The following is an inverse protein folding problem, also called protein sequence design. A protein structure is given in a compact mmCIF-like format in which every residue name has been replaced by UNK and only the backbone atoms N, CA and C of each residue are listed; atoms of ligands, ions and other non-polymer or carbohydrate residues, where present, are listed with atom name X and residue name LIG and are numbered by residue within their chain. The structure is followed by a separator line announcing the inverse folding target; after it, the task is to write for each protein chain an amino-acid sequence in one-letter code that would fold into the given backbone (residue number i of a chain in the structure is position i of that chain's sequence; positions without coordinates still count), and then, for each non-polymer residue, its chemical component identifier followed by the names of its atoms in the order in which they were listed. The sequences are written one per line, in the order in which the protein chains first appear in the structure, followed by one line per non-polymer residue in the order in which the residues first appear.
data_IF_759855502066
#
_entry.id   IF_759855502066
#
_cell.length_a   1.000
_cell.length_b   1.000
_cell.length_c   1.000
_cell.angle_alpha   90.00
_cell.angle_beta   90.00
_cell.angle_gamma   90.00
#
_symmetry.space_group_name_H-M   'P 1'
#
loop_
_entity.id
_entity.type
_entity.pdbx_description
1 polymer ?
#
# COMPACT_ATOMS: atom_id res chain seq x y z
N UNK A 1 12.80 2.74 13.94
CA UNK A 1 13.10 1.89 12.54
C UNK A 1 14.96 1.55 12.69
N UNK A 2 15.17 0.23 12.48
CA UNK A 2 16.99 -0.35 12.45
C UNK A 2 16.98 0.33 10.88
N UNK A 3 17.52 1.35 10.65
CA UNK A 3 17.89 1.24 9.32
C UNK A 3 19.46 0.51 9.07
N UNK A 4 20.15 0.52 9.68
CA UNK A 4 21.51 0.03 10.04
C UNK A 4 21.29 -1.67 9.69
N UNK A 5 20.40 -2.37 10.28
CA UNK A 5 19.99 -3.66 10.13
C UNK A 5 19.46 -3.39 8.38
N UNK A 6 18.77 -2.74 8.03
CA UNK A 6 18.46 -2.62 6.43
C UNK A 6 19.62 -2.86 5.32
N UNK A 7 20.34 -1.54 5.91
CA UNK A 7 21.47 -1.89 5.21
C UNK A 7 22.34 -2.87 4.98
N UNK A 8 22.43 -3.61 6.04
CA UNK A 8 23.40 -5.35 6.35
C UNK A 8 22.32 -6.10 5.53
N UNK A 9 20.77 -6.24 5.51
CA UNK A 9 20.34 -7.04 4.77
C UNK A 9 20.11 -6.74 3.44
N UNK A 10 20.48 -5.39 3.20
CA UNK A 10 20.21 -4.95 1.27
C UNK A 10 21.89 -5.39 0.80
N UNK A 11 22.51 -5.36 1.80
CA UNK A 11 24.12 -6.06 1.24
C UNK A 11 24.55 -7.45 0.90
N UNK A 12 23.68 -8.06 1.77
CA UNK A 12 23.41 -9.65 1.71
C UNK A 12 22.42 -9.97 0.50
N UNK A 13 21.46 -9.11 0.18
CA UNK A 13 20.13 -9.34 -1.12
C UNK A 13 21.21 -8.62 -2.52
N UNK A 14 22.15 -8.12 -2.51
CA UNK A 14 22.91 -7.60 -3.79
C UNK A 14 23.91 -8.17 -4.16
N UNK A 15 24.48 -9.20 -3.12
CA UNK A 15 25.76 -10.45 -3.11
C UNK A 15 24.55 -11.70 -3.82
N UNK A 16 23.24 -11.82 -3.78
CA UNK A 16 22.16 -12.62 -4.18
C UNK A 16 22.13 -12.43 -5.49
N UNK A 17 22.14 -10.91 -6.13
CA UNK A 17 21.78 -10.41 -6.96
C UNK A 17 22.88 -10.01 -8.42
N UNK A 18 24.22 -10.65 -7.86
CA UNK A 18 25.40 -10.71 -8.34
C UNK A 18 25.24 -9.30 -8.80
N UNK A 19 25.31 -8.43 -7.87
CA UNK A 19 25.88 -6.91 -8.49
C UNK A 19 26.73 -6.32 -7.32
N UNK A 20 27.19 -5.35 -7.71
CA UNK A 20 28.27 -4.96 -7.01
C UNK A 20 28.09 -3.45 -6.26
N UNK A 21 27.22 -3.03 -6.53
CA UNK A 21 26.21 -1.55 -5.85
C UNK A 21 25.12 -1.49 -6.60
N UNK A 22 24.10 -0.93 -6.06
CA UNK A 22 22.99 -0.83 -6.32
C UNK A 22 22.61 0.72 -6.91
N UNK A 23 21.95 0.93 -7.48
CA UNK A 23 21.02 2.69 -7.79
C UNK A 23 19.49 2.51 -7.65
N UNK A 24 19.30 2.89 -6.85
CA UNK A 24 18.15 3.32 -6.32
C UNK A 24 17.03 4.42 -6.61
N UNK A 25 16.11 4.52 -7.50
CA UNK A 25 15.32 5.40 -8.16
C UNK A 25 13.69 5.36 -7.54
N UNK A 26 13.41 4.07 -7.34
CA UNK A 26 12.21 4.46 -6.76
C UNK A 26 12.11 5.47 -5.26
N UNK A 27 11.15 6.25 -5.31
CA UNK A 27 10.57 6.79 -3.84
C UNK A 27 10.78 6.19 -2.65
N UNK A 28 9.90 5.17 -2.60
CA UNK A 28 9.40 4.51 -1.68
C UNK A 28 11.08 3.68 -1.04
N UNK A 29 11.37 3.04 -1.79
CA UNK A 29 12.98 2.45 -1.49
C UNK A 29 13.71 3.34 -0.83
N UNK A 30 13.81 4.63 -1.54
CA UNK A 30 15.01 5.91 -0.85
C UNK A 30 14.39 6.35 0.27
N UNK A 31 12.98 6.03 0.73
CA UNK A 31 12.32 6.25 2.45
C UNK A 31 13.03 5.45 3.02
N UNK A 32 12.70 4.12 2.58
CA UNK A 32 12.89 2.83 3.56
C UNK A 32 14.44 2.90 3.71
N UNK A 33 15.37 2.83 3.29
CA UNK A 33 16.84 3.46 3.40
C UNK A 33 16.97 4.33 4.02
N UNK A 34 16.42 5.38 4.10
CA UNK A 34 17.36 6.75 4.56
C UNK A 34 16.29 7.56 5.57
N UNK A 35 15.00 7.06 5.42
CA UNK A 35 13.71 8.17 5.85
C UNK A 35 13.32 9.27 4.94
N UNK A 36 14.44 9.73 3.92
CA UNK A 36 13.81 10.38 3.20
C UNK A 36 13.09 11.03 1.83
N UNK A 37 12.52 11.66 2.47
CA UNK A 37 10.17 12.14 2.06
C UNK A 37 10.47 12.98 0.58
N UNK A 38 12.16 13.26 0.20
CA UNK A 38 11.98 14.51 -0.95
C UNK A 38 11.42 13.98 -2.15
N UNK A 39 10.99 14.66 -3.28
CA UNK A 39 10.23 14.16 -4.27
C UNK A 39 11.63 13.91 -5.48
N UNK A 40 12.63 14.45 -5.54
CA UNK A 40 14.16 14.26 -6.14
C UNK A 40 15.11 13.76 -4.94
N UNK A 41 15.17 12.81 -5.37
CA UNK A 41 16.68 11.98 -4.55
C UNK A 41 17.01 10.27 -5.44
N UNK A 42 18.06 10.17 -5.27
CA UNK A 42 18.35 8.91 -5.75
C UNK A 42 19.50 7.95 -5.00
N UNK A 43 19.53 7.04 -4.47
CA UNK A 43 20.23 6.40 -3.51
C UNK A 43 21.52 5.71 -4.25
N UNK A 44 22.66 5.90 -3.98
CA UNK A 44 24.10 5.25 -4.45
C UNK A 44 24.17 4.07 -3.47
N UNK A 45 24.38 2.96 -3.52
CA UNK A 45 24.15 2.06 -2.70
C UNK A 45 25.31 0.57 -2.60
N UNK A 46 26.80 1.37 -2.29
CA UNK A 46 27.73 0.25 -2.26
C UNK A 46 28.00 -0.64 -1.06
N UNK A 47 29.50 -1.61 -1.59
CA UNK A 47 29.27 -2.57 -0.21
C UNK A 47 29.66 -1.81 1.40
N UNK A 48 30.25 -0.26 1.22
CA UNK A 48 30.89 0.43 2.47
C UNK A 48 30.26 1.60 2.20
N UNK A 49 29.14 2.29 1.60
CA UNK A 49 28.38 3.28 1.34
C UNK A 49 27.13 3.56 0.60
N UNK A 50 26.66 4.27 1.79
CA UNK A 50 25.24 4.60 1.33
C UNK A 50 25.40 6.05 1.15
N UNK A 51 25.34 6.94 -0.30
CA UNK A 51 25.25 8.29 -0.68
C UNK A 51 23.47 8.61 -1.36
N UNK A 52 22.91 9.69 -0.57
CA UNK A 52 21.77 9.91 -1.25
C UNK A 52 22.15 11.09 -2.02
N UNK A 53 21.74 11.17 -3.12
CA UNK A 53 22.16 12.29 -4.38
C UNK A 53 20.96 12.99 -4.33
N UNK A 54 20.96 14.08 -3.95
CA UNK A 54 19.22 15.18 -3.93
C UNK A 54 19.59 16.28 -4.35
N UNK A 55 19.03 17.57 -4.90
CA UNK A 55 19.18 18.89 -5.02
C UNK A 55 19.06 19.64 -3.90
N UNK A 56 19.38 20.97 -4.12
CA UNK A 56 19.73 21.71 -3.24
C UNK A 56 18.47 22.86 -2.45
N UNK A 57 16.87 22.12 -3.04
CA UNK A 57 15.61 22.22 -2.50
C UNK A 57 15.37 21.19 -1.37
N UNK A 58 15.94 20.95 -0.87
CA UNK A 58 16.27 19.09 -0.11
C UNK A 58 17.15 19.18 1.10
N UNK A 59 18.22 19.86 0.76
CA UNK A 59 19.43 19.97 1.41
C UNK A 59 19.18 19.90 2.95
N UNK A 60 18.94 20.93 3.29
CA UNK A 60 18.21 21.08 5.08
C UNK A 60 17.42 19.50 5.57
N UNK A 61 16.44 19.36 4.83
CA UNK A 61 15.10 18.49 4.84
C UNK A 61 15.92 17.09 4.93
N UNK A 62 17.35 16.69 4.12
CA UNK A 62 18.16 15.37 3.61
C UNK A 62 18.68 15.28 5.13
N UNK A 63 19.61 16.36 5.33
CA UNK A 63 20.26 15.93 6.25
C UNK A 63 19.48 15.81 8.09
N UNK A 64 18.29 16.67 8.09
CA UNK A 64 17.37 16.35 9.44
C UNK A 64 16.80 15.13 9.15
N UNK A 65 16.28 14.52 8.38
CA UNK A 65 15.77 13.41 8.11
C UNK A 65 16.68 11.92 8.54
N UNK A 66 17.84 12.21 7.83
CA UNK A 66 18.91 11.42 7.64
C UNK A 66 19.09 11.32 9.26
N UNK A 67 19.32 12.09 9.62
CA UNK A 67 19.90 12.32 11.30
C UNK A 67 19.32 12.19 11.93
N UNK A 68 18.21 11.99 12.19
CA UNK A 68 16.46 11.52 13.09
C UNK A 68 16.68 10.66 12.60
N UNK A 69 16.64 9.56 11.22
CA UNK A 69 16.40 7.91 11.18
C UNK A 69 17.84 6.80 11.38
N UNK A 70 19.32 7.94 12.23
CA UNK A 70 20.10 7.07 12.09
C UNK A 70 21.34 6.51 11.46
N UNK A 71 20.84 7.39 10.12
CA UNK A 71 21.65 6.48 8.89
C UNK A 71 22.83 6.74 8.57
N UNK A 72 23.86 6.03 8.47
CA UNK A 72 25.29 6.21 8.62
C UNK A 72 25.43 6.13 7.13
N UNK A 73 25.25 7.09 6.13
CA UNK A 73 25.47 7.39 4.78
C UNK A 73 25.87 8.78 4.26
N UNK A 74 26.34 9.53 3.88
CA UNK A 74 26.37 10.86 3.11
C UNK A 74 25.66 11.55 1.98
N UNK A 75 25.57 13.00 2.06
CA UNK A 75 24.68 13.55 1.39
C UNK A 75 25.51 14.43 -0.02
N UNK A 76 25.13 13.98 -1.10
CA UNK A 76 25.84 14.85 -2.21
C UNK A 76 24.72 15.77 -2.98
N UNK A 77 24.65 16.96 -2.76
CA UNK A 77 23.98 17.86 -3.56
C UNK A 77 23.99 18.51 -5.06
N UNK A 78 23.21 18.17 -5.49
CA UNK A 78 23.38 18.69 -7.56
C UNK A 78 23.31 20.29 -7.10
N UNK A 79 24.30 20.71 -8.48
CA UNK A 79 24.46 21.95 -9.05
C UNK A 79 24.38 21.90 -10.48
N UNK A 80 24.33 23.66 -10.88
CA UNK A 80 25.15 23.43 -12.36
C UNK A 80 25.92 23.03 -12.85
N UNK A 81 26.87 22.36 -12.43
CA UNK A 81 28.32 21.55 -12.78
C UNK A 81 28.26 20.43 -12.04
N UNK A 82 27.26 20.02 -11.13
CA UNK A 82 27.24 18.74 -10.22
C UNK A 82 25.73 18.26 -10.73
N UNK A 83 25.92 17.75 -11.99
CA UNK A 83 24.40 16.64 -11.82
C UNK A 83 24.43 15.70 -11.28
N UNK A 84 23.22 15.14 -11.29
CA UNK A 84 22.96 13.81 -10.76
C UNK A 84 23.93 12.60 -11.01
N UNK A 85 23.69 12.77 -12.54
CA UNK A 85 24.27 11.48 -13.25
C UNK A 85 25.81 11.75 -13.20
N UNK A 86 26.78 12.62 -13.17
CA UNK A 86 27.59 13.02 -12.84
C UNK A 86 28.47 12.06 -11.42
N UNK A 87 27.24 12.35 -10.50
CA UNK A 87 27.81 12.23 -8.97
C UNK A 87 28.04 10.74 -9.14
N UNK A 88 26.74 10.08 -9.42
CA UNK A 88 26.69 8.64 -9.82
C UNK A 88 27.73 8.48 -10.27
N UNK A 89 27.76 8.98 -11.68
CA UNK A 89 29.13 7.74 -12.27
C UNK A 89 30.27 8.26 -11.86
N UNK A 90 30.80 8.86 -10.79
CA UNK A 90 31.85 9.15 -10.50
C UNK A 90 32.03 7.60 -9.22
N UNK A 91 31.06 8.00 -8.20
CA UNK A 91 30.74 7.10 -7.47
C UNK A 91 30.90 5.74 -8.12
N UNK A 92 29.95 5.51 -9.05
CA UNK A 92 29.93 3.68 -10.04
C UNK A 92 31.33 3.34 -10.37
N UNK A 93 32.16 4.51 -10.60
CA UNK A 93 33.84 4.20 -11.48
C UNK A 93 34.55 2.55 -11.46
N UNK A 94 34.44 2.90 -10.06
CA UNK A 94 35.33 1.46 -9.23
C UNK A 94 34.31 0.46 -9.40
N UNK A 95 32.85 -0.05 -9.73
CA UNK A 95 32.27 -0.77 -9.89
C UNK A 95 31.55 -1.90 -11.15
N UNK A 96 31.90 -2.86 -11.06
CA UNK A 96 31.70 -3.46 -12.40
C UNK A 96 30.27 -3.75 -12.95
N UNK A 97 29.37 -4.48 -12.04
CA UNK A 97 27.99 -4.36 -12.02
C UNK A 97 27.28 -3.73 -11.36
N UNK A 98 26.33 -2.95 -11.45
CA UNK A 98 25.09 -2.17 -10.48
C UNK A 98 23.88 -2.57 -10.96
N UNK A 99 23.59 -2.76 -9.73
CA UNK A 99 21.89 -3.31 -10.01
C UNK A 99 20.85 -1.78 -10.71
N UNK A 100 20.27 -1.70 -11.16
CA UNK A 100 18.86 -0.71 -11.72
C UNK A 100 17.43 -1.39 -11.48
N UNK A 101 16.84 -0.72 -10.78
CA UNK A 101 15.37 -0.98 -10.46
C UNK A 101 14.75 -1.47 -11.48
N UNK A 102 14.58 -2.76 -11.89
CA UNK A 102 13.77 -2.55 -13.53
C UNK A 102 12.17 -2.32 -13.73
N UNK A 103 11.24 -2.36 -12.20
CA UNK A 103 10.05 -2.42 -11.60
C UNK A 103 9.51 -1.01 -11.87
N UNK A 104 10.83 0.27 -11.69
CA UNK A 104 10.43 1.30 -11.21
C UNK A 104 11.25 2.47 -12.02
N UNK A 105 11.89 2.28 -12.99
CA UNK A 105 12.64 2.87 -13.93
C UNK A 105 12.11 2.50 -15.30
N UNK A 106 11.96 3.92 -15.57
CA UNK A 106 11.12 3.92 -17.04
C UNK A 106 12.55 3.69 -18.35
N UNK A 107 12.09 3.35 -19.17
CA UNK A 107 12.67 3.37 -20.63
C UNK A 107 13.69 4.72 -21.01
N UNK A 108 13.28 5.76 -20.45
CA UNK A 108 14.16 7.09 -21.16
C UNK A 108 14.83 7.07 -19.69
N UNK A 109 14.70 6.89 -18.56
CA UNK A 109 15.46 6.54 -17.64
C UNK A 109 16.88 5.73 -17.70
N UNK A 110 16.50 4.44 -17.85
CA UNK A 110 17.58 3.35 -18.14
C UNK A 110 18.09 4.07 -19.22
N UNK A 111 18.01 4.35 -20.36
CA UNK A 111 18.95 4.98 -21.36
C UNK A 111 19.75 5.96 -20.71
N UNK A 112 19.05 6.85 -20.15
CA UNK A 112 19.88 8.03 -19.52
C UNK A 112 21.17 7.08 -18.81
N UNK A 113 20.78 6.49 -17.76
CA UNK A 113 21.86 5.88 -17.03
C UNK A 113 22.83 4.71 -17.68
N UNK A 114 22.09 4.22 -18.51
CA UNK A 114 23.16 3.38 -19.83
C UNK A 114 24.50 4.40 -19.81
N UNK A 115 23.89 5.29 -20.43
CA UNK A 115 24.42 6.86 -21.23
C UNK A 115 26.08 7.02 -20.01
N UNK A 116 25.60 7.14 -19.25
CA UNK A 116 26.02 8.02 -17.83
C UNK A 116 26.49 6.88 -17.20
N UNK A 117 26.32 5.26 -16.99
CA UNK A 117 27.53 4.22 -16.38
C UNK A 117 28.00 3.62 -17.05
N UNK A 118 27.39 3.41 -18.23
CA UNK A 118 27.51 2.21 -19.72
C UNK A 118 26.85 1.20 -19.35
N UNK A 119 26.73 0.96 -20.65
CA UNK A 119 25.22 -0.11 -21.04
C UNK A 119 25.57 -1.64 -20.15
N UNK A 120 26.89 -1.99 -20.81
CA UNK A 120 27.42 -3.40 -19.89
C UNK A 120 27.75 -3.61 -18.45
N UNK A 121 27.50 -1.92 -17.77
CA UNK A 121 28.07 -2.31 -16.27
C UNK A 121 25.97 -2.51 -15.52
N UNK A 122 25.18 -2.15 -16.41
CA UNK A 122 23.99 -2.17 -15.74
C UNK A 122 23.52 -3.31 -15.45
N UNK A 123 22.61 -4.09 -14.46
CA UNK A 123 22.21 -5.06 -14.29
C UNK A 123 20.71 -5.23 -13.66
N UNK A 124 19.78 -5.37 -14.81
CA UNK A 124 18.41 -5.20 -14.12
C UNK A 124 18.01 -6.16 -12.62
N UNK A 125 18.06 -5.57 -12.14
CA UNK A 125 17.13 -5.81 -10.57
C UNK A 125 15.65 -6.08 -10.21
N UNK A 126 15.32 -6.88 -9.74
CA UNK A 126 13.52 -7.08 -9.31
C UNK A 126 13.20 -7.23 -7.95
N UNK A 127 12.78 -6.08 -7.25
CA UNK A 127 12.47 -6.77 -6.04
C UNK A 127 13.00 -6.69 -5.38
N UNK A 128 14.32 -6.12 -5.30
CA UNK A 128 15.50 -6.27 -4.47
C UNK A 128 15.18 -5.32 -2.81
N UNK A 129 14.92 -4.76 -2.68
CA UNK A 129 14.01 -4.06 -1.76
C UNK A 129 12.87 -4.07 -1.64
N UNK A 130 12.27 -4.53 -1.98
CA UNK A 130 10.83 -4.79 -1.69
C UNK A 130 9.84 -5.81 -1.35
N UNK A 131 11.12 -7.03 -1.34
CA UNK A 131 11.96 -8.40 -0.88
C UNK A 131 11.63 -8.16 1.01
N UNK A 132 12.93 -6.83 0.88
CA UNK A 132 13.30 -6.57 2.43
C UNK A 132 11.89 -5.80 3.17
N UNK A 133 10.82 -5.27 2.18
CA UNK A 133 10.04 -4.34 2.72
C UNK A 133 8.71 -5.35 3.27
N UNK A 134 8.85 -6.44 2.60
CA UNK A 134 7.52 -7.66 2.89
C UNK A 134 7.44 -7.64 4.61
N UNK A 135 8.26 -8.07 5.13
CA UNK A 135 8.37 -8.30 6.76
C UNK A 135 8.66 -6.95 7.41
N UNK A 136 7.90 -6.35 8.09
CA UNK A 136 7.51 -5.19 8.93
C UNK A 136 8.09 -4.91 9.95
N UNK A 137 9.26 -4.61 10.25
CA UNK A 137 9.15 -4.07 11.69
C UNK A 137 8.40 -3.49 12.85
N UNK A 138 8.22 -3.45 14.02
CA UNK A 138 7.45 -3.13 15.17
C UNK A 138 6.96 -1.52 14.55
N UNK A 139 8.18 -1.03 14.13
CA UNK A 139 7.57 0.67 13.91
C UNK A 139 7.21 0.68 12.79
N UNK A 140 7.24 0.01 12.02
CA UNK A 140 6.59 0.42 10.30
C UNK A 140 4.80 0.02 10.76
N UNK A 141 4.88 -1.31 11.63
CA UNK A 141 3.24 -1.81 12.04
C UNK A 141 2.67 -0.74 12.47
N UNK A 142 3.38 -0.02 13.60
CA UNK A 142 2.54 0.78 14.49
C UNK A 142 2.42 2.25 13.03
N UNK A 143 3.35 2.92 12.53
CA UNK A 143 2.83 3.69 11.80
C UNK A 143 1.51 3.40 10.36
N UNK A 144 1.06 2.26 10.37
CA UNK A 144 0.22 1.67 9.67
C UNK A 144 -0.87 1.76 10.85
N UNK A 145 -0.88 1.15 11.58
CA UNK A 145 -2.08 1.05 13.00
C UNK A 145 -2.39 2.57 13.04
N UNK A 146 -1.52 3.89 13.55
CA UNK A 146 -1.78 5.19 13.60
C UNK A 146 -2.96 5.58 12.35
N UNK A 147 -2.24 4.90 10.71
CA UNK A 147 -2.97 5.81 10.31
C UNK A 147 -4.48 4.93 10.10
N UNK A 148 -4.37 3.86 9.85
CA UNK A 148 -5.86 2.83 9.80
C UNK A 148 -6.89 3.66 11.28
N UNK A 149 -6.17 3.60 12.37
CA UNK A 149 -6.82 4.69 13.15
C UNK A 149 -7.41 5.49 13.42
N UNK A 150 -7.31 6.27 12.42
CA UNK A 150 -7.20 8.03 12.06
C UNK A 150 -8.09 7.94 10.66
N UNK A 151 -8.04 6.41 9.93
CA UNK A 151 -9.65 6.12 8.92
C UNK A 151 -10.20 6.00 9.84
N UNK A 152 -10.12 4.60 10.90
CA UNK A 152 -11.76 4.32 11.74
C UNK A 152 -12.13 5.60 11.85
N UNK A 153 -11.55 6.46 12.88
CA UNK A 153 -12.24 7.69 13.50
C UNK A 153 -12.71 8.90 12.48
N UNK A 154 -12.11 9.09 11.16
CA UNK A 154 -12.82 9.71 10.56
C UNK A 154 -14.19 9.10 9.81
N UNK A 155 -14.43 8.09 9.73
CA UNK A 155 -15.81 7.15 8.96
C UNK A 155 -16.33 7.25 10.29
N UNK A 156 -16.15 7.11 11.75
CA UNK A 156 -17.03 7.13 12.77
C UNK A 156 -17.32 7.81 12.49
N UNK A 157 -16.76 9.54 12.80
CA UNK A 157 -17.28 10.36 13.33
C UNK A 157 -18.38 11.30 11.78
N UNK A 158 -18.36 10.73 10.59
CA UNK A 158 -18.66 11.29 9.38
C UNK A 158 -20.38 10.26 9.43
N UNK A 159 -19.99 9.07 9.36
CA UNK A 159 -21.38 7.59 9.43
C UNK A 159 -22.10 8.65 9.21
N UNK A 160 -22.62 9.55 10.48
CA UNK A 160 -24.35 10.35 10.60
C UNK A 160 -24.56 11.06 9.22
N UNK A 161 -23.56 11.94 8.41
CA UNK A 161 -23.89 12.49 7.44
C UNK A 161 -24.83 12.05 6.23
N UNK A 162 -24.19 10.72 6.30
CA UNK A 162 -25.21 9.91 5.37
C UNK A 162 -26.85 9.40 5.69
N UNK A 163 -27.10 10.26 6.71
CA UNK A 163 -28.56 10.40 7.04
C UNK A 163 -29.06 11.65 6.26
N UNK A 164 -28.30 12.68 6.15
CA UNK A 164 -28.75 13.73 5.13
C UNK A 164 -28.74 13.41 3.71
N UNK A 165 -28.29 12.55 3.28
CA UNK A 165 -28.32 11.91 1.73
C UNK A 165 -27.06 12.86 0.91
N UNK A 166 -26.04 12.99 1.35
CA UNK A 166 -24.91 14.14 0.93
C UNK A 166 -24.62 13.44 -0.76
N UNK A 167 -23.85 13.91 -1.67
CA UNK A 167 -23.52 12.81 -2.81
C UNK A 167 -22.56 12.29 -2.65
N UNK A 168 -22.05 11.36 -3.01
CA UNK A 168 -21.19 10.52 -2.90
C UNK A 168 -19.70 11.29 -3.13
N UNK A 169 -19.81 12.53 -3.63
CA UNK A 169 -18.52 13.27 -3.99
C UNK A 169 -18.49 14.05 -2.58
N UNK A 170 -19.67 14.60 -2.12
CA UNK A 170 -19.46 15.45 -0.73
C UNK A 170 -18.82 14.46 0.39
N UNK A 171 -19.47 13.01 0.67
CA UNK A 171 -18.89 11.88 1.47
C UNK A 171 -17.35 12.23 1.40
N UNK A 172 -17.34 11.77 0.34
CA UNK A 172 -15.72 11.38 -0.15
C UNK A 172 -15.05 12.69 0.00
N UNK A 173 -14.83 14.02 0.12
CA UNK A 173 -14.50 14.95 0.41
C UNK A 173 -14.07 15.24 1.63
N UNK A 174 -15.19 15.26 1.99
CA UNK A 174 -15.31 15.06 4.05
C UNK A 174 -14.58 14.01 4.67
N UNK A 175 -14.79 12.83 4.02
CA UNK A 175 -13.65 11.95 4.86
C UNK A 175 -12.12 12.16 4.60
N UNK A 176 -12.03 12.70 3.55
CA UNK A 176 -10.83 12.89 3.02
C UNK A 176 -10.12 14.06 4.03
N UNK A 177 -10.71 15.21 4.24
CA UNK A 177 -10.94 16.06 4.69
C UNK A 177 -10.59 15.67 6.13
N UNK A 178 -11.43 14.53 6.92
CA UNK A 178 -11.39 14.17 8.27
C UNK A 178 -10.24 13.45 8.68
N UNK A 179 -9.99 12.73 7.74
CA UNK A 179 -8.30 12.35 7.93
C UNK A 179 -7.44 12.60 7.81
N UNK A 180 -7.02 14.27 7.30
CA UNK A 180 -6.11 15.02 7.18
C UNK A 180 -5.98 15.77 8.23
N UNK A 181 -7.14 16.21 8.72
CA UNK A 181 -7.53 16.74 10.14
C UNK A 181 -7.32 15.76 11.74
N UNK A 182 -7.45 14.58 11.24
CA UNK A 182 -6.91 13.77 12.73
C UNK A 182 -5.50 13.23 12.59
N UNK A 183 -4.33 14.16 11.26
CA UNK A 183 -3.34 14.01 11.41
C UNK A 183 -2.71 13.36 10.03
N UNK A 184 -3.43 12.64 8.94
CA UNK A 184 -2.55 12.48 8.13
C UNK A 184 -1.63 13.04 7.16
N UNK A 185 -0.98 12.55 6.76
CA UNK A 185 -0.22 13.45 5.76
C UNK A 185 -0.54 13.37 3.98
N UNK A 186 -1.62 12.45 3.93
CA UNK A 186 -2.60 12.24 2.69
C UNK A 186 -3.21 11.35 2.60
N UNK A 187 -3.40 11.35 1.63
CA UNK A 187 -4.81 10.16 1.51
C UNK A 187 -3.60 8.71 0.63
N UNK A 188 -3.91 7.74 1.34
CA UNK A 188 -3.01 6.35 0.76
C UNK A 188 -3.81 6.52 -0.95
N UNK A 189 -4.96 6.40 -1.86
CA UNK A 189 -5.38 6.72 -3.16
C UNK A 189 -6.54 7.34 -2.87
N UNK A 190 -7.23 7.48 -4.57
CA UNK A 190 -8.42 8.15 -4.69
C UNK A 190 -9.53 7.58 -3.80
N UNK A 191 -10.05 8.43 -2.64
CA UNK A 191 -11.73 7.58 -2.18
C UNK A 191 -12.09 7.39 -3.41
N UNK A 192 -13.34 5.75 -2.60
CA UNK A 192 -14.11 5.17 -3.44
C UNK A 192 -15.46 5.03 -2.43
N UNK A 193 -16.78 6.03 -2.55
CA UNK A 193 -17.80 6.45 -2.55
C UNK A 193 -18.64 5.62 -3.30
N UNK A 194 -19.59 4.56 -3.30
CA UNK A 194 -19.79 4.38 -4.52
C UNK A 194 -21.52 3.85 -3.86
N UNK A 195 -22.62 4.65 -4.69
CA UNK A 195 -24.08 4.20 -4.01
C UNK A 195 -24.78 3.09 -4.43
N UNK A 196 -25.72 2.40 -4.33
CA UNK A 196 -26.78 1.70 -5.56
C UNK A 196 -25.81 1.51 -6.23
N UNK A 197 -26.57 1.64 -8.09
CA UNK A 197 -26.01 1.11 -8.79
C UNK A 197 -24.32 1.34 -8.94
N UNK A 198 -24.15 2.43 -8.54
CA UNK A 198 -22.65 2.94 -8.79
C UNK A 198 -21.59 1.75 -7.97
N UNK A 199 -22.16 1.23 -6.62
CA UNK A 199 -21.82 0.21 -5.75
C UNK A 199 -21.06 -0.93 -6.75
N UNK A 200 -21.74 -1.37 -7.62
CA UNK A 200 -21.60 -2.65 -8.80
C UNK A 200 -20.46 -2.36 -9.10
N UNK A 201 -19.80 -1.01 -9.64
CA UNK A 201 -18.26 -1.43 -10.04
C UNK A 201 -17.27 -0.89 -9.10
N UNK A 202 -16.17 -2.24 -8.91
CA UNK A 202 -15.14 -2.17 -7.70
C UNK A 202 -14.29 -0.63 -7.69
N UNK A 203 -13.74 -0.32 -8.86
CA UNK A 203 -13.50 1.44 -8.66
C UNK A 203 -13.73 2.48 -9.25
N UNK A 204 -15.14 2.12 -8.54
CA UNK A 204 -16.35 3.71 -9.11
C UNK A 204 -15.36 5.06 -8.63
N UNK A 205 -15.41 6.39 -9.38
CA UNK A 205 -15.38 7.65 -8.35
C UNK A 205 -16.61 8.00 -8.31
N UNK A 206 -16.29 8.93 -6.91
CA UNK A 206 -17.30 9.72 -6.79
C UNK A 206 -17.93 10.33 -6.78
N UNK A 207 -19.30 10.36 -7.81
CA UNK A 207 -20.35 10.88 -8.51
C UNK A 207 -20.87 12.09 -7.44
N UNK A 208 -21.81 13.08 -8.73
CA UNK A 208 -22.56 13.95 -7.82
C UNK A 208 -24.07 13.19 -7.59
N UNK A 209 -24.08 11.95 -7.82
CA UNK A 209 -25.17 11.26 -7.24
C UNK A 209 -25.83 11.40 -5.04
N UNK A 210 -26.71 11.61 -5.59
CA UNK A 210 -26.84 11.88 -4.06
C UNK A 210 -27.18 10.29 -3.61
N UNK A 211 -26.93 9.91 -2.52
CA UNK A 211 -26.70 8.60 -1.59
C UNK A 211 -27.88 8.40 -0.84
N UNK A 212 -28.80 7.43 -1.41
CA UNK A 212 -30.25 7.14 -0.98
C UNK A 212 -29.95 6.23 0.34
N UNK A 213 -30.92 5.95 1.52
CA UNK A 213 -30.90 6.03 2.50
C UNK A 213 -31.33 4.45 2.26
N UNK A 214 -31.89 3.86 1.54
CA UNK A 214 -32.42 2.37 1.31
C UNK A 214 -31.51 1.75 0.37
N UNK A 215 -30.17 2.29 0.29
CA UNK A 215 -28.89 1.65 -0.72
C UNK A 215 -28.19 1.40 0.05
N UNK A 216 -27.05 0.41 -0.36
CA UNK A 216 -25.85 -0.08 0.02
C UNK A 216 -24.50 1.06 -0.33
N UNK A 217 -23.67 1.65 0.24
CA UNK A 217 -22.85 2.16 0.18
C UNK A 217 -21.23 1.50 0.57
N UNK A 218 -20.49 1.42 -0.69
CA UNK A 218 -19.22 1.28 -1.06
C UNK A 218 -18.39 2.07 -0.59
N UNK A 219 -17.38 2.25 0.88
CA UNK A 219 -17.16 2.98 1.28
C UNK A 219 -14.82 2.62 1.40
N UNK A 220 -14.61 3.00 0.44
CA UNK A 220 -13.16 2.47 0.62
C UNK A 220 -11.84 3.80 0.59
N UNK A 221 -11.56 3.71 1.41
CA UNK A 221 -10.34 4.98 1.42
C UNK A 221 -9.16 4.46 2.71
N UNK A 222 -8.11 5.52 2.54
CA UNK A 222 -6.91 4.85 3.72
C UNK A 222 -6.20 6.45 3.19
N UNK A 223 -5.24 6.47 4.35
CA UNK A 223 -4.78 7.81 4.86
C UNK A 223 -3.35 7.16 4.56
N UNK A 224 -2.85 8.19 4.76
CA UNK A 224 -1.25 8.03 4.76
C UNK A 224 -0.17 8.61 6.28
N UNK A 225 0.43 7.96 6.90
CA UNK A 225 1.04 8.73 8.03
C UNK A 225 2.72 8.23 8.44
N UNK A 226 3.43 9.20 8.05
CA UNK A 226 5.07 8.88 7.88
C UNK A 226 5.21 8.54 6.80
N UNK A 227 4.35 8.57 5.76
CA UNK A 227 4.71 7.77 4.82
C UNK A 227 4.04 6.06 4.47
N UNK A 228 3.31 5.37 5.53
CA UNK A 228 2.81 4.51 5.26
C UNK A 228 1.03 4.65 5.69
N UNK A 229 0.38 3.79 4.68
CA UNK A 229 -0.65 3.70 4.17
C UNK A 229 -1.75 2.94 4.93
N UNK A 230 -2.83 3.34 5.10
CA UNK A 230 -3.98 2.31 5.44
C UNK A 230 -4.50 2.17 4.29
N UNK A 231 -5.58 0.67 4.61
CA UNK A 231 -6.50 0.81 3.67
C UNK A 231 -7.71 -0.20 4.30
N UNK A 232 -8.88 0.34 3.90
CA UNK A 232 -10.12 0.14 4.81
C UNK A 232 -11.25 -0.02 3.69
N UNK A 233 -12.32 -1.31 3.70
CA UNK A 233 -13.64 -0.94 3.02
C UNK A 233 -14.53 -0.84 3.70
N UNK A 234 -15.55 -0.47 3.89
CA UNK A 234 -16.89 -0.63 4.57
C UNK A 234 -17.78 -0.76 3.52
N UNK A 235 -18.83 -1.86 3.72
CA UNK A 235 -20.34 -1.12 3.32
C UNK A 235 -21.45 -1.60 4.10
N UNK A 236 -22.51 -0.08 3.76
CA UNK A 236 -23.01 0.25 4.72
C UNK A 236 -24.47 0.70 3.96
N UNK A 237 -25.55 0.59 4.70
CA UNK A 237 -26.46 1.79 4.38
C UNK A 237 -27.39 2.16 5.43
N UNK A 238 -28.15 3.15 5.55
CA UNK A 238 -28.99 4.03 6.53
C UNK A 238 -29.76 3.17 6.87
N UNK A 239 -30.97 3.05 6.39
CA UNK A 239 -32.17 2.42 6.41
C UNK A 239 -31.65 0.93 5.43
N UNK A 240 -33.56 -0.22 5.60
CA UNK A 240 -33.23 -1.69 5.43
C UNK A 240 -33.11 -1.52 3.63
N UNK A 241 -32.02 -2.06 3.42
CA UNK A 241 -31.90 -1.76 1.86
C UNK A 241 -32.23 -3.32 1.06
N UNK A 242 -33.40 -3.77 1.70
CA UNK A 242 -33.91 -4.96 1.22
C UNK A 242 -33.74 -6.19 1.30
N UNK A 243 -33.78 -7.46 1.24
CA UNK A 243 -33.67 -9.03 1.50
C UNK A 243 -32.17 -9.41 0.72
N UNK A 244 -32.02 -8.68 -0.28
CA UNK A 244 -31.00 -9.44 -1.26
C UNK A 244 -29.79 -8.77 -1.20
N UNK A 245 -29.92 -7.43 -0.73
CA UNK A 245 -28.63 -6.61 -0.25
C UNK A 245 -28.10 -7.24 1.20
N UNK A 246 -28.99 -7.34 2.02
CA UNK A 246 -28.51 -7.87 3.26
C UNK A 246 -28.36 -9.24 3.12
N UNK A 247 -28.56 -10.38 2.16
CA UNK A 247 -28.23 -11.28 1.61
C UNK A 247 -26.47 -11.18 1.74
N UNK A 248 -26.76 -10.68 0.73
CA UNK A 248 -25.44 -10.03 -0.52
C UNK A 248 -24.32 -9.91 1.22
N UNK A 249 -25.25 -8.29 1.27
CA UNK A 249 -23.89 -8.23 2.84
C UNK A 249 -23.07 -9.04 3.35
N UNK A 250 -24.16 -10.14 4.26
CA UNK A 250 -23.86 -11.22 5.04
C UNK A 250 -22.78 -12.24 4.46
N UNK A 251 -22.99 -12.50 3.01
CA UNK A 251 -22.21 -13.46 2.29
C UNK A 251 -20.83 -13.08 2.49
N UNK A 252 -20.83 -12.05 2.07
CA UNK A 252 -19.37 -11.44 1.90
C UNK A 252 -18.79 -11.24 3.03
N UNK A 253 -19.15 -10.97 4.36
CA UNK A 253 -19.37 -10.88 5.86
C UNK A 253 -18.61 -11.97 5.94
N UNK A 254 -19.08 -13.20 5.74
CA UNK A 254 -18.66 -14.54 6.23
C UNK A 254 -17.73 -14.77 5.05
N UNK A 255 -17.46 -14.37 3.70
CA UNK A 255 -16.25 -14.85 3.17
C UNK A 255 -15.02 -13.80 3.68
N UNK A 256 -15.47 -12.65 4.32
CA UNK A 256 -14.34 -12.16 5.08
C UNK A 256 -13.94 -12.31 5.99
N UNK A 257 -14.81 -13.03 7.03
CA UNK A 257 -14.43 -13.54 8.25
C UNK A 257 -13.50 -15.04 8.29
N UNK A 258 -13.94 -15.43 7.22
CA UNK A 258 -12.77 -17.17 6.68
C UNK A 258 -11.46 -16.69 6.17
N UNK A 259 -11.57 -15.68 5.26
CA UNK A 259 -10.01 -15.07 4.78
C UNK A 259 -9.40 -14.96 6.25
N UNK A 260 -10.15 -14.05 6.94
CA UNK A 260 -9.33 -13.20 8.09
C UNK A 260 -8.50 -14.52 8.59
N UNK A 261 -9.62 -15.41 9.13
CA UNK A 261 -9.31 -16.73 10.05
C UNK A 261 -8.35 -17.87 9.17
N UNK A 262 -8.19 -17.72 8.01
CA UNK A 262 -6.86 -18.26 7.19
C UNK A 262 -5.75 -17.66 6.82
N UNK A 263 -5.54 -16.23 7.21
CA UNK A 263 -4.31 -15.52 7.63
C UNK A 263 -3.14 -16.11 8.71
N UNK A 264 -2.39 -16.72 8.51
CA UNK A 264 -1.16 -16.86 9.31
C UNK A 264 0.39 -17.16 8.39
N UNK A 265 1.27 -17.30 9.23
CA UNK A 265 2.10 -18.29 8.60
C UNK A 265 1.87 -18.97 7.99
N UNK A 266 2.90 -19.88 7.06
CA UNK A 266 3.11 -20.57 6.72
C UNK A 266 1.95 -21.02 5.45
N UNK A 267 1.11 -20.42 5.27
CA UNK A 267 -0.12 -20.44 4.63
C UNK A 267 0.07 -19.78 3.22
N UNK A 268 -0.07 -20.31 1.76
CA UNK A 268 -0.29 -19.75 0.74
C UNK A 268 -1.27 -18.56 0.62
N UNK A 269 -1.48 -17.54 0.14
CA UNK A 269 -2.02 -16.43 -0.47
C UNK A 269 -3.24 -16.75 -1.25
N UNK A 270 -2.96 -17.96 -2.10
CA UNK A 270 -3.77 -18.80 -2.70
C UNK A 270 -5.12 -19.55 -1.70
N UNK A 271 -4.32 -19.97 -0.80
CA UNK A 271 -5.21 -20.40 0.29
C UNK A 271 -5.96 -19.65 1.05
N UNK A 272 -5.47 -18.44 1.05
CA UNK A 272 -6.35 -17.55 1.40
C UNK A 272 -7.25 -16.93 1.08
N UNK A 273 -7.13 -16.62 -0.36
CA UNK A 273 -8.28 -16.56 -1.46
C UNK A 273 -9.10 -17.73 -1.95
N UNK A 274 -9.18 -18.73 -1.68
CA UNK A 274 -9.71 -19.49 -1.92
C UNK A 274 -10.74 -19.54 -0.46
N UNK A 275 -10.61 -19.89 0.77
CA UNK A 275 -11.12 -19.14 1.96
C UNK A 275 -12.61 -18.21 1.71
N UNK A 276 -12.08 -17.19 0.55
CA UNK A 276 -12.89 -16.36 0.99
C UNK A 276 -13.92 -16.93 -0.70
N UNK A 277 -13.05 -16.95 -1.63
CA UNK A 277 -14.01 -17.44 -2.39
C UNK A 277 -14.96 -18.56 -2.89
N UNK A 278 -14.59 -19.77 -2.00
CA UNK A 278 -15.67 -21.03 -1.89
C UNK A 278 -16.76 -20.56 -1.25
N UNK A 279 -16.97 -19.22 -0.38
CA UNK A 279 -17.97 -19.26 0.47
C UNK A 279 -18.74 -17.96 -0.33
N UNK A 280 -18.40 -17.50 -1.45
CA UNK A 280 -19.15 -16.59 -2.63
C UNK A 280 -19.64 -17.97 -3.31
N UNK A 281 -18.85 -18.20 -4.70
CA UNK A 281 -18.99 -19.11 -5.16
C UNK A 281 -20.32 -19.91 -4.90
N UNK A 282 -20.47 -21.04 -3.37
CA UNK A 282 -21.63 -21.33 -2.77
C UNK A 282 -22.50 -21.07 -2.82
N UNK A 283 -22.38 -19.40 -3.08
CA UNK A 283 -23.50 -18.87 -3.03
C UNK A 283 -24.29 -18.32 -3.92
N UNK A 284 -23.31 -18.61 -5.26
CA UNK A 284 -23.91 -18.21 -6.54
C UNK A 284 -23.48 -17.27 -6.69
N UNK A 285 -22.49 -16.60 -6.44
CA UNK A 285 -21.84 -15.10 -6.90
C UNK A 285 -20.27 -15.15 -7.16
N UNK A 286 -19.59 -16.10 -7.98
CA UNK A 286 -18.35 -16.35 -7.84
C UNK A 286 -18.02 -15.68 -9.36
N UNK A 287 -18.51 -16.07 -9.82
CA UNK A 287 -18.11 -14.93 -11.44
C UNK A 287 -18.22 -13.32 -11.09
N UNK A 288 -19.36 -12.51 -10.07
CA UNK A 288 -19.17 -11.93 -9.50
C UNK A 288 -18.11 -11.20 -8.16
N UNK A 289 -17.35 -11.61 -8.39
CA UNK A 289 -15.79 -11.65 -7.15
C UNK A 289 -14.95 -11.52 -8.58
N UNK A 290 -14.75 -10.71 -8.79
CA UNK A 290 -14.11 -10.71 -10.20
C UNK A 290 -12.41 -9.84 -10.02
N UNK A 291 -12.02 -9.97 -8.47
CA UNK A 291 -10.90 -9.98 -8.12
C UNK A 291 -10.16 -10.34 -7.45
N UNK A 292 -8.89 -10.02 -6.98
CA UNK A 292 -8.00 -10.80 -5.59
C UNK A 292 -8.61 -11.00 -4.47
N UNK A 293 -8.22 -11.65 -3.22
CA UNK A 293 -8.60 -11.26 -1.63
C UNK A 293 -8.11 -10.43 -1.32
N UNK A 294 -6.67 -9.62 -1.68
CA UNK A 294 -6.35 -8.35 -1.38
C UNK A 294 -4.76 -8.56 -1.48
N UNK A 295 -3.60 -7.69 -1.22
CA UNK A 295 -2.74 -7.53 -1.54
C UNK A 295 -1.75 -6.83 -0.18
N UNK A 296 -0.54 -6.62 -0.31
CA UNK A 296 0.75 -6.41 0.86
C UNK A 296 0.58 -4.78 1.09
N UNK A 297 0.21 -4.24 2.22
CA UNK A 297 0.32 -2.30 2.22
C UNK A 297 1.83 -2.13 3.13
N UNK A 298 2.02 -1.19 2.99
CA UNK A 298 3.14 -0.55 3.10
C UNK A 298 3.77 1.13 2.86
N UNK A 299 4.45 1.76 2.06
CA UNK A 299 4.84 2.56 1.93
C UNK A 299 4.43 2.57 0.36
N UNK A 300 3.94 1.51 -0.42
CA UNK A 300 2.40 1.74 -0.87
C UNK A 300 1.98 1.30 -0.59
N UNK A 301 0.43 1.51 -1.64
CA UNK A 301 -0.83 0.88 -1.08
C UNK A 301 -0.93 0.06 -1.28
N UNK A 302 -0.05 -1.32 -2.67
CA UNK A 302 -0.34 -2.13 -3.53
C UNK A 302 1.17 -2.49 -3.32
N UNK A 303 1.49 -3.52 -2.07
CA UNK A 303 2.93 -3.96 -2.46
C UNK A 303 2.26 -5.64 -2.09
N UNK A 304 3.40 -6.28 -2.32
CA UNK A 304 3.84 -7.86 -2.66
C UNK A 304 3.24 -8.10 -0.89
N UNK A 305 2.77 -9.32 -0.94
CA UNK A 305 2.44 -10.36 -1.50
C UNK A 305 1.07 -9.66 -2.20
N UNK A 306 0.55 -10.75 -3.43
CA UNK A 306 -0.88 -10.86 -3.87
C UNK A 306 -1.40 -11.68 -3.33
N UNK A 307 -3.00 -11.20 -2.09
CA UNK A 307 -3.35 -12.52 -1.71
C UNK A 307 -4.77 -12.90 -3.15
N UNK A 308 -4.11 -13.66 -3.80
CA UNK A 308 -5.18 -14.11 -4.60
C UNK A 308 -5.16 -15.82 -5.24
N UNK A 309 -6.13 -16.07 -6.13
CA UNK A 309 -6.04 -17.35 -6.63
C UNK A 309 -4.84 -17.75 -7.66
N UNK A 310 -4.04 -16.57 -7.54
CA UNK A 310 -2.56 -16.78 -9.45
C UNK A 310 -1.39 -16.89 -8.22
N UNK A 311 -1.50 -16.83 -7.06
CA UNK A 311 -0.18 -16.26 -6.04
C UNK A 311 0.50 -17.54 -5.40
N UNK A 312 1.42 -18.15 -5.47
CA UNK A 312 1.54 -19.19 -4.85
C UNK A 312 2.68 -18.67 -3.89
N UNK A 313 2.52 -17.40 -3.51
CA UNK A 313 3.15 -16.41 -2.23
C UNK A 313 2.95 -17.09 -0.96
N UNK A 314 3.92 -17.46 0.16
CA UNK A 314 3.81 -17.74 1.35
C UNK A 314 3.31 -16.22 2.10
N UNK A 315 2.64 -16.61 2.83
CA UNK A 315 2.29 -15.48 4.40
C UNK A 315 3.66 -15.68 5.24
N UNK A 316 4.40 -14.55 6.07
CA UNK A 316 5.34 -14.70 7.06
C UNK A 316 4.51 -13.83 7.91
N UNK A 317 5.19 -14.18 9.43
CA UNK A 317 5.15 -13.34 10.42
C UNK A 317 5.58 -11.52 9.68
N UNK A 318 4.82 -10.93 10.20
CA UNK A 318 5.30 -9.50 10.07
C UNK A 318 4.61 -9.31 8.66
N UNK A 319 4.55 -10.01 7.88
CA UNK A 319 3.36 -9.22 6.66
C UNK A 319 2.46 -8.37 7.08
N UNK A 320 2.14 -7.72 5.83
CA UNK A 320 1.16 -6.81 6.59
C UNK A 320 0.01 -7.03 4.95
N UNK A 321 -1.39 -7.38 5.26
CA UNK A 321 -2.16 -8.03 3.82
C UNK A 321 -3.56 -6.94 4.05
N UNK A 322 -3.88 -6.98 3.33
CA UNK A 322 -5.63 -7.11 3.38
C UNK A 322 -6.73 -8.22 2.75
N UNK A 323 -7.52 -8.25 3.52
CA UNK A 323 -8.56 -9.44 3.07
C UNK A 323 -9.64 -8.63 2.95
N UNK A 324 -10.06 -8.20 1.87
CA UNK A 324 -11.31 -7.62 0.71
C UNK A 324 -11.75 -8.13 -0.27
N UNK A 325 -12.69 -9.35 0.24
CA UNK A 325 -13.41 -10.12 -0.88
C UNK A 325 -14.72 -8.84 -0.79
N UNK A 326 -14.89 -8.95 -2.33
CA UNK A 326 -16.25 -8.06 -2.97
C UNK A 326 -17.06 -9.21 -3.77
N UNK A 327 -18.32 -8.56 -4.00
CA UNK A 327 -19.21 -8.68 -5.06
C UNK A 327 -20.03 -7.82 -5.18
N UNK A 328 -19.92 -7.68 -6.65
CA UNK A 328 -20.48 -6.64 -7.60
C UNK A 328 -21.93 -6.97 -8.54
N UNK A 329 -23.19 -6.71 -8.19
CA UNK A 329 -24.19 -7.17 -8.82
C UNK A 329 -24.47 -5.79 -9.71
N UNK A 330 -24.51 -5.82 -10.76
CA UNK A 330 -25.10 -4.89 -11.96
C UNK A 330 -26.62 -4.24 -11.42
N UNK A 331 -27.10 -3.23 -11.22
CA UNK A 331 -29.13 -2.97 -10.56
C UNK A 331 -29.36 -2.80 -9.63
N UNK A 332 -28.29 -3.75 -8.54
CA UNK A 332 -27.89 -4.10 -7.66
C UNK A 332 -27.73 -3.17 -5.95
N UNK A 333 -25.88 -3.27 -6.69
CA UNK A 333 -25.02 -2.87 -5.93
C UNK A 333 -23.79 -3.13 -5.81
N UNK A 334 -22.76 -3.09 -4.91
CA UNK A 334 -22.01 -3.86 -4.69
C UNK A 334 -21.59 -3.97 -2.87
N UNK A 335 -20.90 -5.21 -2.32
CA UNK A 335 -20.07 -5.53 -1.27
C UNK A 335 -18.95 -5.94 -1.34
N UNK A 336 -18.81 -5.21 -0.52
CA UNK A 336 -16.62 -5.12 0.09
C UNK A 336 -16.67 -5.45 1.37
N UNK A 337 -15.97 -6.09 2.05
CA UNK A 337 -15.11 -5.37 3.38
C UNK A 337 -14.05 -6.04 3.47
N UNK A 338 -13.59 -4.80 4.12
CA UNK A 338 -11.85 -4.81 4.47
C UNK A 338 -11.40 -4.65 5.63
N UNK A 339 -9.74 -5.78 5.97
CA UNK A 339 -9.48 -5.21 7.19
C UNK A 339 -8.47 -5.64 6.05
N UNK A 340 -7.38 -4.22 6.92
CA UNK A 340 -5.47 -4.53 7.21
C UNK A 340 -5.60 -5.20 8.23
N UNK A 341 -4.54 -6.60 7.83
CA UNK A 341 -3.82 -7.36 9.16
C UNK A 341 -2.43 -7.87 9.10
N UNK A 342 -2.08 -7.28 10.00
CA UNK A 342 -0.51 -8.08 10.41
C UNK A 342 -0.73 -9.33 10.63
N UNK A 343 0.58 -10.73 10.05
CA UNK A 343 0.37 -12.04 10.12
C UNK A 343 1.22 -12.53 11.24
N UNK A 344 0.54 -12.83 12.11
CA UNK A 344 1.70 -13.74 12.86
C UNK A 344 1.93 -15.18 13.01
N UNK A 345 2.50 -15.77 13.83
CA UNK A 345 2.99 -17.39 13.62
C UNK A 345 1.65 -18.04 13.82
N UNK A 346 0.64 -17.83 14.34
CA UNK A 346 -1.12 -18.44 14.78
C UNK A 346 -1.96 -18.10 14.24
N UNK A 347 -1.95 -16.78 13.49
CA UNK A 347 -3.18 -15.88 12.83
C UNK A 347 -2.52 -14.76 12.62
N UNK A 348 -3.52 -13.73 12.58
CA UNK A 348 -3.50 -12.45 12.09
C UNK A 348 -3.90 -11.37 13.29
N UNK A 349 -3.55 -10.27 13.09
CA UNK A 349 -3.81 -9.00 14.03
C UNK A 349 -4.52 -7.89 12.85
N UNK A 350 -5.53 -7.67 13.58
CA UNK A 350 -6.07 -6.50 12.61
C UNK A 350 -5.45 -5.40 13.15
N UNK A 351 -5.40 -4.42 12.01
CA UNK A 351 -5.30 -2.80 12.45
C UNK A 351 -6.14 -1.85 12.03
N UNK A 352 -7.03 -2.55 11.52
CA UNK A 352 -8.50 -1.39 11.20
C UNK A 352 -9.45 -2.04 11.98
N UNK A 353 -9.96 -1.31 12.92
CA UNK A 353 -11.15 -1.85 13.87
C UNK A 353 -12.11 -1.67 13.88
N UNK A 354 -12.58 -0.59 12.34
CA UNK A 354 -13.95 0.05 12.96
C UNK A 354 -15.00 -1.19 12.28
N UNK A 355 -16.11 -1.36 13.17
CA UNK A 355 -17.15 -2.43 13.48
C UNK A 355 -17.46 -2.99 11.34
N UNK A 356 -18.05 -3.73 11.59
CA UNK A 356 -18.44 -4.38 10.26
C UNK A 356 -19.75 -4.29 10.69
N UNK A 357 -21.04 -3.38 10.08
CA UNK A 357 -22.44 -3.63 10.06
C UNK A 357 -23.11 -3.02 9.21
N UNK A 358 -24.21 -3.96 8.67
CA UNK A 358 -24.94 -3.46 7.42
C UNK A 358 -25.74 -1.69 7.47
N UNK A 359 -26.18 -1.88 8.92
CA UNK A 359 -27.46 -0.60 8.78
C UNK A 359 -26.45 0.28 9.65
N UNK A 360 -26.24 1.86 9.45
CA UNK A 360 -25.81 3.03 9.86
C UNK A 360 -26.29 3.53 10.65
N UNK A 361 -26.97 3.11 11.75
CA UNK A 361 -28.49 3.61 13.17
C UNK A 361 -27.40 4.33 14.17
#
# INVERSE_FOLDING_TARGET
MDIAKRSERLRTALRAAQCDALLVTRRPNVQYLTGFTGSAGVIFFGPDELVLVTDGRYQTQANEQLEKAGVLGTIEITGPSKTQEKIVSDLASQYSKIGLESEGVTWAEQQKWAKSLGANKLVSTNSVIEALRLTKEPAEVERIRAACSIADTALRDLLPMLATSPTEREFAMALEVGMRQGGASGISFDSIVASGPNGAKPHARPSDRAIKKDELVVIDFGCVVDGYCSDMTRTVSVDDPGSKATRLWSVVQESQAAGRSAVRAGVSCREVDRACRDIIDNAGWGNEFSHGTGHGVGLEIHEAPRVSYASDEVLEAGYIVTVEPGVYLPGVGGVRLEDTVVVTENGCEALTEFPKFLTAS
#
